data_IF_001019006875
#
_entry.id   IF_001019006875
#
_cell.length_a   1.000
_cell.length_b   1.000
_cell.length_c   1.000
_cell.angle_alpha   90.00
_cell.angle_beta   90.00
_cell.angle_gamma   90.00
#
_symmetry.space_group_name_H-M   'P 1'
#
loop_
_entity.id
_entity.type
_entity.pdbx_description
1 polymer ?
#
# COMPACT_ATOMS: atom_id res chain seq x y z
N UNK A 1 6.83 -15.17 -10.69
CA UNK A 1 7.46 -13.92 -12.07
C UNK A 1 8.02 -13.08 -11.45
N UNK A 2 9.38 -13.12 -10.92
CA UNK A 2 9.59 -11.77 -10.34
C UNK A 2 9.16 -10.74 -11.06
N UNK A 3 8.55 -10.02 -9.98
CA UNK A 3 8.12 -8.43 -10.24
C UNK A 3 9.60 -7.82 -10.80
N UNK A 4 9.36 -7.60 -12.57
CA UNK A 4 10.64 -6.57 -12.64
C UNK A 4 10.25 -5.17 -12.49
N UNK A 5 11.47 -3.90 -12.31
CA UNK A 5 11.20 -2.59 -12.82
C UNK A 5 10.30 -2.07 -14.45
N UNK A 6 10.52 -3.94 -14.92
CA UNK A 6 9.39 -3.44 -16.21
C UNK A 6 8.06 -3.46 -16.07
N UNK A 7 7.26 -4.05 -15.04
CA UNK A 7 6.58 -4.33 -14.93
C UNK A 7 5.81 -2.84 -14.04
N UNK A 8 5.99 -2.18 -13.12
CA UNK A 8 6.32 -0.71 -12.67
C UNK A 8 5.78 0.22 -13.94
N UNK A 9 6.54 0.12 -14.59
CA UNK A 9 7.12 1.19 -15.78
C UNK A 9 5.82 0.92 -16.51
N UNK A 10 5.05 -0.34 -17.16
CA UNK A 10 3.83 -1.01 -17.54
C UNK A 10 3.22 -0.40 -16.56
N UNK A 11 2.62 -0.39 -14.93
CA UNK A 11 1.56 0.25 -14.29
C UNK A 11 1.29 1.60 -14.83
N UNK A 12 2.45 2.35 -15.11
CA UNK A 12 2.17 3.68 -15.04
C UNK A 12 1.99 4.42 -16.24
N UNK A 13 2.94 3.72 -17.16
CA UNK A 13 2.25 3.78 -18.68
C UNK A 13 0.90 3.15 -18.80
N UNK A 14 0.35 2.21 -18.09
CA UNK A 14 -0.77 1.96 -18.97
C UNK A 14 -1.77 2.73 -17.91
N UNK A 15 -1.44 3.35 -16.75
CA UNK A 15 -2.68 4.31 -15.95
C UNK A 15 -2.78 5.31 -16.81
N UNK A 16 -1.92 6.18 -16.95
CA UNK A 16 -1.51 7.41 -18.15
C UNK A 16 -2.92 7.11 -19.13
N UNK A 17 -2.98 5.49 -19.80
CA UNK A 17 -2.92 5.50 -20.95
C UNK A 17 -4.84 5.40 -20.64
N UNK A 18 -4.95 4.78 -19.62
CA UNK A 18 -6.63 4.63 -19.17
C UNK A 18 -7.26 6.38 -18.84
N UNK A 19 -6.11 6.90 -18.28
CA UNK A 19 -6.93 8.03 -18.16
C UNK A 19 -7.42 9.14 -19.30
N UNK A 20 -6.43 8.90 -20.26
CA UNK A 20 -6.45 9.52 -21.76
C UNK A 20 -7.76 9.02 -22.39
N UNK A 21 -8.26 7.26 -22.37
CA UNK A 21 -9.29 6.48 -22.85
C UNK A 21 -10.59 6.83 -21.96
N UNK A 22 -10.36 7.27 -20.80
CA UNK A 22 -11.66 7.73 -20.08
C UNK A 22 -11.96 9.33 -20.36
N UNK A 23 -11.06 10.05 -20.37
CA UNK A 23 -10.93 11.35 -21.00
C UNK A 23 -11.57 11.27 -22.44
N UNK A 24 -11.15 10.87 -23.50
CA UNK A 24 -12.07 10.67 -25.28
C UNK A 24 -13.09 9.75 -24.83
N UNK A 25 -13.12 9.71 -23.96
CA UNK A 25 -15.08 8.86 -23.85
C UNK A 25 -16.00 10.02 -23.58
N UNK A 26 -15.64 10.41 -22.64
CA UNK A 26 -16.23 11.59 -22.03
C UNK A 26 -16.29 12.83 -23.29
N UNK A 27 -15.80 13.11 -23.69
CA UNK A 27 -15.46 13.86 -24.87
C UNK A 27 -16.27 13.09 -26.14
N UNK A 28 -16.28 11.95 -26.56
CA UNK A 28 -17.05 11.68 -27.70
C UNK A 28 -18.73 11.24 -27.09
N UNK A 29 -18.86 11.23 -25.73
CA UNK A 29 -20.27 11.45 -25.33
C UNK A 29 -21.02 12.76 -25.27
N UNK A 30 -20.11 13.80 -25.19
CA UNK A 30 -20.79 15.26 -25.17
C UNK A 30 -20.84 15.45 -26.73
N UNK A 31 -19.73 14.98 -27.73
CA UNK A 31 -19.96 15.12 -29.26
C UNK A 31 -21.42 13.97 -29.79
N UNK A 32 -21.67 13.55 -29.17
CA UNK A 32 -22.57 12.21 -29.04
C UNK A 32 -22.04 11.19 -30.48
N UNK A 33 -20.55 10.99 -30.23
CA UNK A 33 -19.71 9.83 -31.01
C UNK A 33 -20.14 8.60 -30.01
N UNK A 34 -21.25 8.21 -30.00
CA UNK A 34 -21.61 6.92 -29.10
C UNK A 34 -20.42 5.95 -28.95
N UNK A 35 -20.11 5.56 -30.12
CA UNK A 35 -19.66 4.46 -31.08
C UNK A 35 -17.76 4.16 -30.74
N UNK A 36 -17.72 5.80 -30.66
CA UNK A 36 -16.27 6.07 -30.02
C UNK A 36 -15.89 5.94 -28.69
N UNK A 37 -16.85 6.39 -27.65
CA UNK A 37 -17.09 6.41 -26.66
C UNK A 37 -16.97 4.94 -25.91
N UNK A 38 -17.73 4.12 -26.63
CA UNK A 38 -17.79 2.39 -26.32
C UNK A 38 -16.70 2.26 -26.36
N UNK A 39 -15.92 2.53 -27.44
CA UNK A 39 -14.56 1.71 -28.15
C UNK A 39 -13.45 2.19 -27.14
N UNK A 40 -13.33 4.01 -26.47
CA UNK A 40 -12.44 4.58 -25.79
C UNK A 40 -12.70 3.20 -24.13
N UNK A 41 -13.89 3.33 -23.41
CA UNK A 41 -14.69 2.47 -22.67
C UNK A 41 -13.92 1.25 -22.62
N UNK A 42 -13.50 0.37 -23.87
CA UNK A 42 -13.44 -1.16 -23.61
C UNK A 42 -11.80 -1.35 -23.64
N UNK A 43 -10.87 -0.03 -24.50
CA UNK A 43 -9.54 0.21 -23.88
C UNK A 43 -9.04 0.45 -22.59
N UNK A 44 -9.56 1.68 -21.87
CA UNK A 44 -9.62 1.75 -20.16
C UNK A 44 -9.58 0.61 -19.37
N UNK A 45 -10.77 0.39 -19.99
CA UNK A 45 -10.90 -1.44 -19.06
C UNK A 45 -9.78 -2.51 -19.33
N UNK A 46 -9.14 -2.63 -20.66
CA UNK A 46 -8.38 -3.80 -20.66
C UNK A 46 -7.49 -3.52 -20.55
N UNK A 47 -6.96 -2.01 -20.45
CA UNK A 47 -5.51 -1.54 -19.82
C UNK A 47 -5.76 -1.89 -18.07
N UNK A 48 -6.98 -1.45 -17.27
CA UNK A 48 -7.22 -1.40 -15.82
C UNK A 48 -6.79 -3.18 -15.99
N UNK A 49 -7.24 -4.00 -16.58
CA UNK A 49 -6.99 -5.91 -16.48
C UNK A 49 -5.83 -5.91 -16.77
N UNK A 50 -4.52 -5.04 -17.25
CA UNK A 50 -3.19 -5.15 -17.68
C UNK A 50 -2.78 -4.80 -16.37
N UNK A 51 -3.20 -3.59 -15.61
CA UNK A 51 -2.39 -2.87 -14.70
C UNK A 51 -2.74 -4.10 -13.33
N UNK A 52 -3.30 -4.69 -13.21
CA UNK A 52 -4.18 -5.52 -12.48
C UNK A 52 -3.57 -6.54 -12.07
N UNK A 53 -3.29 -7.26 -13.43
CA UNK A 53 -2.69 -8.37 -13.86
C UNK A 53 -1.02 -8.50 -13.34
N UNK A 54 -0.57 -7.17 -13.98
CA UNK A 54 0.84 -7.18 -13.30
C UNK A 54 1.69 -6.36 -11.96
N UNK A 55 0.16 -6.82 -11.29
CA UNK A 55 0.06 -6.94 -9.53
C UNK A 55 0.88 -7.50 -8.98
N UNK A 56 2.29 -7.91 -8.05
CA UNK A 56 2.76 -8.67 -7.59
C UNK A 56 2.22 -9.95 -6.60
N UNK A 57 1.05 -9.55 -6.11
CA UNK A 57 0.04 -9.97 -5.06
C UNK A 57 -0.93 -11.08 -6.37
N UNK A 58 -1.17 -10.92 -7.48
CA UNK A 58 -2.12 -11.49 -8.20
C UNK A 58 -2.03 -12.95 -8.42
N UNK A 59 -0.93 -12.98 -8.70
CA UNK A 59 -0.44 -14.49 -8.63
C UNK A 59 -0.43 -15.62 -7.44
N UNK A 60 -0.13 -14.95 -6.11
CA UNK A 60 -0.23 -15.21 -5.04
C UNK A 60 -1.71 -15.62 -4.75
N UNK A 61 -2.97 -14.68 -4.80
CA UNK A 61 -4.24 -15.16 -4.76
C UNK A 61 -4.69 -15.56 -5.50
N UNK A 62 -4.57 -15.91 -6.98
CA UNK A 62 -4.62 -16.71 -7.72
C UNK A 62 -4.31 -18.58 -7.58
N UNK A 63 -3.01 -18.36 -6.84
CA UNK A 63 -2.30 -19.88 -6.44
C UNK A 63 -3.58 -20.00 -4.94
N UNK A 64 -3.78 -19.25 -3.80
CA UNK A 64 -4.68 -19.30 -2.64
C UNK A 64 -5.83 -19.88 -3.45
N UNK A 65 -6.66 -19.13 -4.17
CA UNK A 65 -8.02 -19.55 -5.04
C UNK A 65 -7.61 -20.75 -5.63
N UNK A 66 -6.89 -21.75 -6.49
CA UNK A 66 -6.84 -22.43 -6.58
C UNK A 66 -7.05 -23.70 -5.70
N UNK A 67 -5.79 -23.73 -4.51
CA UNK A 67 -5.36 -24.41 -3.24
C UNK A 67 -7.08 -24.85 -2.85
N UNK A 68 -7.96 -23.88 -2.40
CA UNK A 68 -9.52 -23.45 -1.91
C UNK A 68 -10.35 -24.06 -2.69
N UNK A 69 -10.17 -23.95 -4.52
CA UNK A 69 -11.06 -24.41 -4.85
C UNK A 69 -10.89 -26.21 -4.79
N UNK A 70 -9.45 -26.58 -5.19
CA UNK A 70 -9.02 -27.95 -4.48
C UNK A 70 -10.16 -28.83 -3.69
N UNK A 71 -9.74 -28.06 -2.46
CA UNK A 71 -10.22 -28.13 -0.93
C UNK A 71 -11.80 -27.98 -1.28
N UNK A 72 -12.57 -27.93 -2.25
CA UNK A 72 -13.61 -28.26 -2.67
C UNK A 72 -14.18 -29.41 -3.14
N UNK A 73 -13.32 -30.51 -3.73
CA UNK A 73 -13.73 -31.97 -3.72
C UNK A 73 -12.48 -32.42 -3.90
N UNK A 74 -11.39 -32.38 -3.19
CA UNK A 74 -9.91 -33.17 -3.01
C UNK A 74 -10.50 -33.41 -1.98
N UNK A 75 -9.49 -34.82 -1.55
CA UNK A 75 -8.68 -34.68 -0.05
C UNK A 75 -7.68 -33.64 0.77
N UNK A 76 -7.53 -33.53 1.94
CA UNK A 76 -6.91 -32.66 2.68
C UNK A 76 -5.12 -33.12 1.96
N UNK A 77 -5.05 -34.10 1.57
CA UNK A 77 -3.26 -34.76 1.24
C UNK A 77 -2.89 -34.37 0.19
N UNK A 78 -4.04 -34.51 -0.96
CA UNK A 78 -4.15 -34.42 -2.42
C UNK A 78 -3.76 -32.70 -2.40
N UNK A 79 -4.85 -31.68 -1.73
CA UNK A 79 -4.50 -30.19 -1.35
C UNK A 79 -2.91 -29.63 -0.58
N UNK A 80 -2.35 -30.63 -0.09
CA UNK A 80 -0.93 -30.28 0.50
C UNK A 80 0.42 -29.58 -0.76
N UNK A 81 0.28 -30.38 -1.41
CA UNK A 81 1.55 -29.57 -2.61
C UNK A 81 1.17 -28.59 -3.36
N UNK A 82 -0.46 -28.09 -3.24
CA UNK A 82 -0.80 -26.56 -3.97
C UNK A 82 0.17 -25.22 -2.92
N UNK A 83 0.32 -25.53 -1.51
CA UNK A 83 1.09 -24.42 -0.38
C UNK A 83 2.14 -24.28 -1.07
N UNK A 84 3.17 -24.81 -1.83
CA UNK A 84 4.06 -24.87 -2.05
C UNK A 84 4.71 -23.97 -3.20
N UNK A 85 3.65 -23.47 -4.62
CA UNK A 85 3.99 -22.57 -5.35
C UNK A 85 3.26 -21.35 -4.46
N UNK A 86 2.12 -21.54 -3.43
CA UNK A 86 1.87 -20.14 -2.43
C UNK A 86 3.26 -19.75 -1.88
N UNK A 87 4.05 -20.17 -1.12
CA UNK A 87 5.03 -20.14 -0.61
C UNK A 87 6.07 -19.46 -1.14
N UNK A 88 6.50 -19.96 -2.08
CA UNK A 88 7.48 -19.25 -3.71
C UNK A 88 6.82 -18.12 -3.96
N UNK A 89 5.42 -17.82 -4.04
CA UNK A 89 5.34 -16.74 -4.76
C UNK A 89 5.35 -15.31 -3.14
N UNK A 90 4.94 -16.25 -2.05
CA UNK A 90 4.82 -14.94 -0.73
C UNK A 90 6.43 -14.60 -1.00
N UNK A 91 7.82 -15.40 -1.07
CA UNK A 91 8.42 -15.34 -0.93
C UNK A 91 9.20 -13.98 -2.41
N UNK A 92 8.57 -14.17 -3.42
CA UNK A 92 9.08 -13.45 -4.81
C UNK A 92 8.56 -12.07 -4.34
N UNK A 93 7.44 -11.38 -3.49
CA UNK A 93 7.07 -10.33 -3.28
C UNK A 93 7.25 -9.93 -2.08
N UNK A 94 7.40 -10.46 -1.17
CA UNK A 94 7.45 -10.31 0.47
C UNK A 94 8.86 -8.58 0.33
N UNK A 95 9.49 -9.00 -0.36
CA UNK A 95 10.05 -7.36 -0.46
C UNK A 95 9.51 -6.10 -0.54
N UNK A 96 8.20 -6.08 -1.24
CA UNK A 96 6.82 -5.36 -2.18
C UNK A 96 6.19 -5.36 -1.33
N UNK A 97 5.60 -6.43 -0.35
CA UNK A 97 4.06 -6.59 0.10
C UNK A 97 4.67 -7.27 1.53
N UNK A 98 3.82 -6.49 2.69
CA UNK A 98 3.90 -7.09 3.83
C UNK A 98 3.13 -8.55 3.63
N UNK A 99 3.41 -9.70 3.37
CA UNK A 99 2.85 -10.76 3.66
C UNK A 99 2.79 -11.87 4.45
N UNK A 100 3.95 -11.53 5.91
CA UNK A 100 3.81 -12.17 7.25
C UNK A 100 2.34 -13.01 7.80
N UNK A 101 1.53 -11.72 7.55
CA UNK A 101 -0.11 -12.44 7.79
C UNK A 101 -0.18 -13.40 7.05
N UNK A 102 -0.35 -13.02 5.76
CA UNK A 102 -0.84 -13.80 4.98
C UNK A 102 0.11 -15.21 5.09
N UNK A 103 1.70 -15.22 5.28
CA UNK A 103 2.40 -16.87 5.57
C UNK A 103 1.77 -17.35 6.51
N UNK A 104 1.68 -16.71 8.03
CA UNK A 104 0.80 -17.12 8.82
C UNK A 104 -0.01 -18.48 8.98
N UNK A 105 -1.24 -17.62 7.96
CA UNK A 105 -2.43 -18.05 7.67
C UNK A 105 -2.19 -19.44 6.89
N UNK A 106 -1.30 -19.28 6.13
CA UNK A 106 -0.90 -20.72 5.09
C UNK A 106 -0.31 -21.29 6.16
N UNK A 107 0.69 -21.15 6.98
CA UNK A 107 1.34 -22.11 8.02
C UNK A 107 -0.54 -22.35 8.83
N UNK A 108 -1.01 -22.09 9.01
CA UNK A 108 -2.14 -22.53 9.97
C UNK A 108 -2.89 -23.38 8.89
N UNK A 109 -3.00 -22.89 7.76
CA UNK A 109 -3.88 -23.88 6.86
C UNK A 109 -3.42 -25.06 6.89
N UNK A 110 -2.08 -25.09 6.26
CA UNK A 110 -1.14 -26.40 6.40
C UNK A 110 -1.33 -27.10 7.73
N UNK A 111 -1.42 -26.73 8.92
CA UNK A 111 -1.67 -27.24 10.11
C UNK A 111 -2.78 -28.25 10.12
N UNK A 112 -4.27 -27.80 9.71
CA UNK A 112 -4.98 -27.92 9.43
C UNK A 112 -5.58 -29.02 8.57
N UNK A 113 -5.15 -28.77 6.94
CA UNK A 113 -4.64 -30.14 6.24
C UNK A 113 -4.14 -30.98 6.64
N UNK A 114 -2.83 -31.48 7.27
CA UNK A 114 -2.81 -32.24 8.07
C UNK A 114 -3.19 -32.91 9.06
N UNK A 115 -4.49 -32.05 9.53
CA UNK A 115 -5.34 -32.64 10.30
C UNK A 115 -6.39 -33.49 9.70
N UNK A 116 -6.56 -33.17 8.65
CA UNK A 116 -8.08 -33.17 7.96
C UNK A 116 -8.97 -32.66 8.67
N UNK A 117 -8.84 -31.04 8.99
CA UNK A 117 -10.03 -30.20 9.05
C UNK A 117 -10.07 -29.03 7.92
N UNK A 118 -10.42 -29.94 6.70
CA UNK A 118 -11.02 -29.33 5.67
C UNK A 118 -11.65 -28.02 6.23
N UNK A 119 -12.66 -27.82 6.47
CA UNK A 119 -13.18 -26.07 7.18
C UNK A 119 -12.68 -25.06 7.47
N UNK A 120 -11.44 -25.60 8.15
CA UNK A 120 -10.64 -24.71 9.21
C UNK A 120 -9.49 -24.49 8.15
N UNK A 121 -8.81 -25.10 7.40
CA UNK A 121 -7.85 -25.12 6.52
C UNK A 121 -8.30 -24.09 5.16
N UNK A 122 -9.82 -24.26 4.74
CA UNK A 122 -10.68 -23.53 3.87
C UNK A 122 -10.63 -21.85 4.31
N UNK A 123 -11.18 -22.35 5.62
CA UNK A 123 -11.34 -20.55 6.03
C UNK A 123 -9.51 -19.67 6.18
N UNK A 124 -8.68 -20.26 6.56
CA UNK A 124 -7.45 -19.86 6.84
C UNK A 124 -6.89 -19.46 5.33
N UNK A 125 -7.01 -20.33 4.62
CA UNK A 125 -6.78 -20.14 3.07
C UNK A 125 -7.22 -18.75 2.94
N UNK A 126 -9.07 -18.47 2.87
CA UNK A 126 -9.49 -16.91 2.85
C UNK A 126 -8.69 -16.19 3.91
N UNK A 127 -8.57 -16.43 5.01
CA UNK A 127 -7.93 -15.15 5.74
C UNK A 127 -6.42 -15.23 5.14
N UNK A 128 -5.80 -16.08 4.82
CA UNK A 128 -4.39 -15.42 3.77
C UNK A 128 -4.57 -14.54 2.72
N UNK A 129 -5.58 -15.20 1.78
CA UNK A 129 -5.89 -13.81 0.54
C UNK A 129 -6.16 -12.21 1.14
N UNK A 130 -7.43 -12.34 2.11
CA UNK A 130 -7.34 -11.58 2.93
C UNK A 130 -6.45 -10.73 3.97
N UNK A 131 -5.19 -11.17 3.72
CA UNK A 131 -4.25 -10.89 4.60
C UNK A 131 -3.16 -10.43 3.36
N UNK A 132 -3.16 -10.58 1.99
CA UNK A 132 -2.68 -9.73 1.31
C UNK A 132 -3.01 -8.85 0.67
N UNK A 133 -3.11 -7.49 1.94
CA UNK A 133 -3.47 -6.07 1.10
C UNK A 133 -2.13 -5.79 0.72
N UNK A 134 -1.82 -5.60 -0.28
CA UNK A 134 -1.51 -4.66 -1.53
C UNK A 134 -2.01 -2.71 -0.96
N UNK A 135 -0.95 -2.17 -0.81
CA UNK A 135 -0.99 -0.69 0.49
C UNK A 135 -2.24 0.03 -0.77
N UNK A 136 -3.35 0.37 -0.26
CA UNK A 136 -3.62 2.06 -0.73
C UNK A 136 -3.57 2.35 -2.19
N UNK A 137 -2.86 1.81 -3.29
CA UNK A 137 -3.13 1.81 -4.78
C UNK A 137 -4.00 1.06 -5.09
N UNK A 138 -4.66 0.28 -4.76
CA UNK A 138 -5.88 -0.46 -5.35
C UNK A 138 -6.74 0.12 -5.11
N UNK A 139 -7.01 0.85 -4.01
CA UNK A 139 -8.64 1.58 -3.88
C UNK A 139 -8.84 2.17 -5.24
N UNK A 140 -8.15 3.00 -5.87
CA UNK A 140 -8.59 3.94 -6.68
C UNK A 140 -9.05 3.47 -8.02
N UNK A 141 -8.13 1.94 -8.24
CA UNK A 141 -8.23 1.09 -9.31
C UNK A 141 -9.47 0.42 -9.56
N UNK A 142 -9.60 -0.48 -8.30
CA UNK A 142 -11.22 -1.23 -8.17
C UNK A 142 -12.25 -0.29 -8.42
N UNK A 143 -12.03 0.87 -7.61
CA UNK A 143 -13.49 1.85 -7.78
C UNK A 143 -13.31 2.12 -9.33
N UNK A 144 -11.68 2.44 -9.80
CA UNK A 144 -12.34 3.04 -11.56
C UNK A 144 -12.46 1.81 -11.98
N UNK A 145 -12.44 0.49 -12.16
CA UNK A 145 -12.96 -0.51 -12.61
C UNK A 145 -14.02 -0.72 -12.91
N UNK A 146 -14.85 -0.46 -11.38
CA UNK A 146 -16.21 -0.78 -11.50
C UNK A 146 -17.08 0.55 -12.12
N UNK A 147 -16.19 1.76 -11.84
CA UNK A 147 -17.06 2.70 -12.60
C UNK A 147 -16.98 2.59 -14.32
N UNK A 148 -15.87 2.09 -14.68
CA UNK A 148 -15.63 2.19 -16.34
C UNK A 148 -16.63 0.66 -16.42
N UNK A 149 -16.73 -0.11 -15.91
CA UNK A 149 -17.54 -1.39 -15.60
C UNK A 149 -19.10 -0.63 -16.40
N UNK A 150 -19.86 0.05 -15.25
CA UNK A 150 -20.47 0.69 -15.19
C UNK A 150 -21.14 1.87 -16.70
N UNK A 151 -20.08 2.37 -17.02
CA UNK A 151 -20.33 3.56 -17.76
C UNK A 151 -20.21 2.65 -19.14
N UNK A 152 -19.71 1.37 -19.46
CA UNK A 152 -19.73 0.30 -20.53
C UNK A 152 -20.99 -0.57 -20.62
N UNK A 153 -21.73 -0.32 -19.39
CA UNK A 153 -22.83 -0.84 -19.35
C UNK A 153 -23.86 -0.11 -19.77
N UNK A 154 -23.92 1.12 -19.48
CA UNK A 154 -24.61 2.46 -19.36
C UNK A 154 -25.00 2.88 -20.67
N UNK A 155 -23.56 2.62 -21.66
CA UNK A 155 -23.50 2.79 -23.17
C UNK A 155 -24.18 1.73 -23.81
N UNK A 156 -24.26 0.65 -23.41
CA UNK A 156 -24.59 -0.83 -24.40
C UNK A 156 -26.09 -0.54 -23.94
N UNK A 157 -26.99 0.43 -23.21
CA UNK A 157 -28.29 0.47 -22.87
C UNK A 157 -28.57 1.98 -23.68
N UNK A 158 -27.70 2.75 -24.43
CA UNK A 158 -27.99 3.68 -24.45
C UNK A 158 -27.99 5.02 -23.79
N UNK A 159 -27.37 5.05 -22.58
CA UNK A 159 -27.71 5.76 -21.67
C UNK A 159 -26.60 6.66 -21.34
N UNK A 160 -26.66 7.94 -22.51
CA UNK A 160 -24.73 8.36 -22.28
C UNK A 160 -24.79 9.05 -20.75
N UNK A 161 -25.50 9.84 -20.22
CA UNK A 161 -25.47 10.89 -19.42
C UNK A 161 -25.76 10.10 -18.22
N UNK A 162 -25.83 8.82 -17.66
CA UNK A 162 -25.32 7.71 -16.92
C UNK A 162 -23.90 7.43 -16.95
N UNK A 163 -23.48 7.04 -18.27
CA UNK A 163 -22.22 6.63 -18.26
C UNK A 163 -21.10 7.51 -18.38
N UNK A 164 -21.49 8.71 -18.82
CA UNK A 164 -20.90 10.20 -18.30
C UNK A 164 -20.63 10.21 -16.98
N UNK A 165 -21.69 10.15 -15.86
CA UNK A 165 -21.82 10.67 -14.68
C UNK A 165 -20.26 9.03 -13.60
N UNK A 166 -20.14 7.92 -14.61
CA UNK A 166 -19.31 6.94 -14.15
C UNK A 166 -18.33 7.30 -14.72
N UNK A 167 -18.06 7.93 -15.97
CA UNK A 167 -16.48 7.79 -16.17
C UNK A 167 -16.00 9.20 -15.86
N UNK A 168 -16.65 10.03 -15.22
CA UNK A 168 -16.46 11.35 -14.33
C UNK A 168 -15.79 10.79 -12.82
N UNK A 169 -16.40 9.84 -12.08
CA UNK A 169 -15.87 9.14 -11.23
C UNK A 169 -14.43 8.50 -11.55
N UNK A 170 -14.88 7.20 -12.34
CA UNK A 170 -13.29 6.55 -12.89
C UNK A 170 -12.21 7.84 -13.12
N UNK A 171 -12.37 8.93 -13.80
CA UNK A 171 -11.61 9.74 -14.26
C UNK A 171 -10.27 10.49 -13.06
N UNK A 172 -11.39 10.36 -12.08
CA UNK A 172 -10.85 11.28 -10.82
C UNK A 172 -9.95 9.84 -10.09
N UNK A 173 -10.32 8.85 -10.10
CA UNK A 173 -9.53 7.53 -9.46
C UNK A 173 -8.52 7.04 -10.16
N UNK A 174 -8.61 7.57 -11.68
CA UNK A 174 -7.11 7.53 -12.60
C UNK A 174 -5.90 8.52 -12.41
N UNK A 175 -6.63 9.96 -12.79
CA UNK A 175 -5.73 10.88 -12.02
C UNK A 175 -5.30 10.58 -10.59
N UNK A 176 -5.69 9.95 -9.60
CA UNK A 176 -4.95 9.44 -8.11
C UNK A 176 -3.38 8.77 -8.36
N UNK A 177 -3.88 7.83 -9.41
CA UNK A 177 -3.26 6.66 -9.28
C UNK A 177 -1.97 7.46 -10.57
N UNK A 178 -2.21 8.41 -11.38
CA UNK A 178 -1.06 8.98 -12.20
C UNK A 178 0.01 9.91 -11.25
N UNK A 179 -0.97 10.91 -9.94
CA UNK A 179 -0.65 11.45 -9.25
C UNK A 179 0.18 11.09 -7.86
N UNK A 180 0.00 10.20 -8.01
CA UNK A 180 0.52 9.51 -6.36
C UNK A 180 1.49 8.24 -7.21
N UNK A 181 1.76 7.96 -8.43
CA UNK A 181 2.99 7.18 -8.94
C UNK A 181 3.84 8.25 -9.27
N UNK A 182 3.66 9.46 -9.47
CA UNK A 182 4.73 10.32 -10.05
C UNK A 182 5.13 11.80 -8.95
N UNK A 183 4.32 11.16 -7.72
CA UNK A 183 4.33 11.97 -6.20
C UNK A 183 5.79 11.75 -6.18
N UNK A 184 6.94 12.59 -5.56
CA UNK A 184 8.16 12.81 -5.49
C UNK A 184 8.44 11.97 -4.28
N UNK A 185 7.80 11.75 -3.49
CA UNK A 185 7.59 10.67 -2.37
C UNK A 185 8.48 9.27 -2.79
N UNK A 186 6.57 8.87 -3.61
CA UNK A 186 6.92 7.47 -3.81
C UNK A 186 8.23 7.35 -5.00
N UNK A 187 8.47 7.86 -5.85
CA UNK A 187 9.69 7.89 -6.54
C UNK A 187 11.08 8.14 -5.48
N UNK A 188 11.01 8.67 -4.20
CA UNK A 188 12.26 8.47 -3.61
C UNK A 188 12.03 6.98 -2.80
N UNK A 189 10.70 6.26 -2.10
CA UNK A 189 10.52 5.41 -1.59
C UNK A 189 10.93 4.18 -2.70
N UNK A 190 10.95 4.24 -4.46
CA UNK A 190 11.42 3.20 -5.54
C UNK A 190 12.21 3.37 -5.08
N UNK A 191 13.27 4.85 -5.19
CA UNK A 191 14.43 4.69 -5.46
C UNK A 191 15.63 3.90 -4.42
N UNK A 192 14.66 4.43 -3.18
CA UNK A 192 15.51 3.80 -1.90
C UNK A 192 15.67 2.04 -1.37
N UNK A 193 14.35 1.52 -2.11
CA UNK A 193 14.14 0.53 -2.47
C UNK A 193 14.86 -0.52 -3.56
N UNK A 194 15.65 0.21 -4.46
CA UNK A 194 16.42 -0.42 -5.10
C UNK A 194 17.65 0.16 -4.81
N UNK A 195 18.07 1.28 -3.86
CA UNK A 195 19.62 1.13 -2.99
C UNK A 195 19.89 0.42 -2.39
N UNK A 196 18.35 -0.20 -1.63
CA UNK A 196 19.07 -1.03 -0.34
C UNK A 196 19.51 -2.87 -1.01
N UNK A 197 18.12 -3.05 -2.02
CA UNK A 197 18.57 -4.06 -2.96
C UNK A 197 19.87 -4.30 -3.64
N UNK A 198 20.38 -2.95 -4.27
CA UNK A 198 21.67 -3.26 -4.94
C UNK A 198 22.70 -2.99 -4.04
N UNK A 199 22.33 -2.57 -2.68
CA UNK A 199 23.20 -2.44 -1.22
C UNK A 199 23.39 -4.00 -1.20
N UNK A 200 22.65 -4.64 -1.10
CA UNK A 200 22.60 -6.17 -0.28
C UNK A 200 23.49 -6.94 -1.27
N UNK A 201 23.13 -6.56 -2.75
CA UNK A 201 24.22 -7.38 -4.10
C UNK A 201 25.44 -6.82 -4.29
N UNK A 202 25.65 -6.01 -3.24
CA UNK A 202 27.46 -5.62 -3.29
C UNK A 202 27.53 -4.85 -4.37
N UNK A 203 26.28 -3.90 -5.18
CA UNK A 203 26.60 -3.21 -6.11
C UNK A 203 26.40 -2.15 -5.81
N UNK A 204 27.84 -1.63 -5.58
CA UNK A 204 27.76 -0.06 -4.77
C UNK A 204 27.44 0.95 -5.19
N UNK A 205 28.11 0.99 -6.93
CA UNK A 205 27.73 2.03 -7.79
C UNK A 205 26.63 2.59 -8.00
N UNK A 206 25.70 0.79 -8.12
CA UNK A 206 24.24 1.37 -8.70
C UNK A 206 23.20 1.96 -7.20
N UNK A 207 23.76 1.24 -6.00
CA UNK A 207 23.54 1.56 -4.74
C UNK A 207 23.75 3.59 -4.25
N UNK A 208 24.78 3.55 -5.01
CA UNK A 208 24.70 5.13 -4.64
C UNK A 208 24.14 6.26 -5.84
N UNK A 209 23.99 5.66 -7.68
CA UNK A 209 23.19 5.95 -8.53
C UNK A 209 21.60 5.87 -7.90
N UNK A 210 21.06 5.07 -7.00
CA UNK A 210 19.91 5.14 -6.47
C UNK A 210 19.48 5.82 -5.56
N UNK A 211 20.62 6.18 -4.50
CA UNK A 211 20.40 7.06 -3.42
C UNK A 211 20.74 8.20 -3.92
N UNK A 212 21.47 9.04 -5.33
CA UNK A 212 21.29 9.72 -5.64
C UNK A 212 19.79 10.36 -6.07
N UNK A 213 19.18 9.25 -7.16
CA UNK A 213 17.63 9.43 -7.14
C UNK A 213 16.74 9.72 -6.11
N UNK A 214 17.08 8.95 -5.33
CA UNK A 214 15.82 9.43 -3.67
C UNK A 214 16.54 10.68 -3.42
N UNK A 215 17.89 10.96 -3.65
CA UNK A 215 17.67 12.60 -2.88
C UNK A 215 17.19 14.13 -3.56
N UNK A 216 17.30 13.39 -5.21
CA UNK A 216 16.95 14.45 -6.11
C UNK A 216 15.03 14.44 -6.11
N UNK A 217 14.55 13.34 -5.82
CA UNK A 217 12.96 12.85 -5.59
C UNK A 217 12.51 13.77 -3.98
N UNK A 218 13.47 13.90 -2.77
CA UNK A 218 13.23 14.24 -1.54
C UNK A 218 13.25 15.57 -2.07
N UNK A 219 14.51 16.41 -2.43
CA UNK A 219 14.24 17.82 -2.44
C UNK A 219 13.41 18.37 -3.53
N UNK A 220 12.69 17.33 -3.94
CA UNK A 220 11.08 18.35 -5.06
C UNK A 220 10.04 17.95 -3.68
N UNK A 221 10.09 17.20 -3.08
CA UNK A 221 9.47 16.89 -1.69
C UNK A 221 8.94 18.13 -0.69
N UNK A 222 10.06 18.49 -0.72
CA UNK A 222 10.66 19.33 0.45
C UNK A 222 10.23 21.07 -0.15
N UNK A 223 9.41 21.06 -0.85
CA UNK A 223 8.83 22.20 -2.26
C UNK A 223 7.26 21.68 -1.86
N UNK A 224 6.75 20.70 -1.53
CA UNK A 224 5.26 20.18 -1.25
C UNK A 224 4.56 21.33 -0.70
N UNK A 225 3.20 21.32 -0.56
CA UNK A 225 2.35 22.17 0.41
C UNK A 225 2.12 21.66 1.36
N UNK A 226 2.25 20.62 1.49
CA UNK A 226 2.42 19.85 3.14
C UNK A 226 2.84 19.63 3.91
N UNK A 227 3.35 20.43 5.00
CA UNK A 227 3.84 20.85 6.30
C UNK A 227 4.35 19.83 6.91
N UNK A 228 3.84 18.47 6.57
CA UNK A 228 4.54 17.43 7.44
C UNK A 228 5.18 16.26 6.50
N UNK A 229 4.87 16.47 5.35
CA UNK A 229 5.64 15.86 4.12
C UNK A 229 6.81 16.42 3.68
N UNK A 230 6.74 18.04 3.69
CA UNK A 230 8.07 18.82 3.77
C UNK A 230 9.26 18.53 5.07
N UNK A 231 8.49 18.36 6.16
CA UNK A 231 9.67 18.17 7.28
C UNK A 231 10.16 17.06 7.20
N UNK A 232 9.44 15.57 6.89
CA UNK A 232 9.87 14.58 7.17
C UNK A 232 11.26 14.12 5.99
N UNK A 233 10.83 14.82 4.75
CA UNK A 233 11.49 14.85 3.47
C UNK A 233 12.84 15.22 3.54
N UNK A 234 12.55 16.61 4.64
CA UNK A 234 14.17 16.97 5.15
C UNK A 234 14.84 16.12 5.96
N UNK A 235 14.56 15.41 6.62
CA UNK A 235 15.08 14.51 7.69
C UNK A 235 15.69 13.41 6.89
N UNK A 236 14.99 13.13 5.96
CA UNK A 236 15.43 11.98 5.50
C UNK A 236 16.51 12.43 3.94
N UNK A 237 16.11 13.52 3.41
CA UNK A 237 17.36 14.27 3.15
C UNK A 237 18.88 14.20 3.79
N UNK A 238 18.56 14.35 5.47
CA UNK A 238 20.34 14.61 5.74
C UNK A 238 20.45 13.01 6.25
N UNK A 239 19.82 11.98 6.20
CA UNK A 239 19.87 10.44 6.12
C UNK A 239 21.07 10.30 5.04
N UNK A 240 20.05 10.15 3.78
CA UNK A 240 20.66 10.24 2.50
C UNK A 240 22.42 10.33 2.60
N UNK A 241 22.75 12.06 2.80
CA UNK A 241 23.48 12.47 2.93
C UNK A 241 25.04 11.61 3.69
N UNK A 242 23.84 11.47 4.43
CA UNK A 242 24.95 10.63 5.49
C UNK A 242 25.09 9.16 5.28
N UNK A 243 24.07 8.53 4.86
CA UNK A 243 24.45 7.47 3.96
C UNK A 243 25.34 7.26 2.98
N UNK A 244 24.88 8.60 1.96
CA UNK A 244 26.32 8.55 0.55
C UNK A 244 27.86 8.76 1.10
N UNK A 245 27.94 9.40 2.64
CA UNK A 245 28.89 9.58 2.73
C UNK A 245 30.02 8.11 3.42
N UNK A 246 29.03 7.16 4.11
CA UNK A 246 28.96 6.13 4.90
C UNK A 246 29.12 4.99 3.50
N UNK A 247 29.30 4.94 2.68
CA UNK A 247 28.96 3.90 1.52
C UNK A 247 30.04 2.98 1.88
N UNK A 248 31.24 3.69 1.37
CA UNK A 248 32.86 3.46 0.87
C UNK A 248 33.15 2.26 2.26
N UNK A 249 32.49 2.82 3.71
CA UNK A 249 32.78 2.00 4.81
C UNK A 249 32.19 0.91 5.11
N UNK A 250 31.67 0.27 4.24
CA UNK A 250 30.52 -0.71 4.53
C UNK A 250 30.05 -1.54 6.01
N UNK A 251 29.39 -2.65 5.64
CA UNK A 251 29.02 -3.13 7.03
C UNK A 251 27.11 -2.92 7.08
N UNK A 252 27.09 -4.34 7.78
CA UNK A 252 25.48 -4.25 8.14
C UNK A 252 25.07 -3.18 9.03
N UNK A 253 25.46 -1.86 9.37
CA UNK A 253 24.87 -1.14 9.71
C UNK A 253 24.37 0.37 8.93
N UNK A 254 24.89 -0.07 7.37
CA UNK A 254 25.10 0.98 6.59
C UNK A 254 23.02 0.23 6.11
N UNK A 255 23.16 -1.11 5.69
CA UNK A 255 21.89 -1.73 5.29
C UNK A 255 20.39 -1.38 5.60
N UNK A 256 21.17 -1.39 7.31
CA UNK A 256 19.89 -1.33 8.24
C UNK A 256 19.52 0.38 8.27
N UNK A 257 20.16 1.34 8.03
CA UNK A 257 20.07 2.74 8.12
C UNK A 257 19.16 2.89 6.18
N UNK A 258 19.49 2.14 5.16
CA UNK A 258 19.52 2.37 3.81
C UNK A 258 17.73 1.63 4.10
N UNK A 259 17.68 0.78 4.75
CA UNK A 259 16.23 -0.21 5.20
C UNK A 259 15.52 1.06 6.10
N UNK A 260 15.99 1.47 6.91
CA UNK A 260 15.03 2.32 7.79
C UNK A 260 14.46 3.34 7.14
N UNK A 261 15.31 4.32 5.86
CA UNK A 261 14.82 4.96 5.39
C UNK A 261 13.80 5.17 3.94
N UNK A 262 13.84 3.53 3.58
CA UNK A 262 12.56 3.00 2.84
C UNK A 262 11.68 3.06 3.95
N UNK A 263 11.96 2.35 4.62
CA UNK A 263 10.50 2.24 5.29
C UNK A 263 9.63 3.48 5.69
N UNK A 264 10.15 4.28 6.44
CA UNK A 264 9.82 5.73 6.55
C UNK A 264 9.68 6.42 5.30
N UNK A 265 10.09 6.29 4.48
CA UNK A 265 9.52 7.32 2.97
C UNK A 265 8.17 6.19 2.49
N UNK A 266 8.13 4.88 2.67
CA UNK A 266 6.95 4.32 2.26
C UNK A 266 5.96 4.68 3.56
N UNK A 267 6.24 4.64 4.09
CA UNK A 267 4.82 5.30 5.21
C UNK A 267 4.37 6.88 4.92
N UNK A 268 5.34 7.50 4.34
CA UNK A 268 5.22 9.05 4.09
C UNK A 268 4.48 8.74 2.80
N UNK A 269 4.62 7.88 1.95
CA UNK A 269 4.41 7.54 0.65
C UNK A 269 2.58 7.36 0.45
N UNK A 270 2.45 6.64 1.60
CA UNK A 270 1.27 5.58 2.04
C UNK A 270 0.16 7.00 2.57
N UNK A 271 0.86 7.71 3.61
CA UNK A 271 -0.20 8.79 3.58
C UNK A 271 -0.92 9.55 2.72
N UNK A 272 0.71 10.54 1.51
CA UNK A 272 0.66 11.17 0.93
C UNK A 272 -0.83 10.50 -0.36
N UNK A 273 -1.03 8.82 -0.64
CA UNK A 273 -2.21 8.69 -1.00
C UNK A 273 -3.51 8.50 -0.44
N UNK A 274 -3.28 8.34 1.02
CA UNK A 274 -4.65 8.29 1.59
C UNK A 274 -5.06 10.35 1.55
N UNK A 275 -4.47 10.71 1.99
CA UNK A 275 -4.42 12.81 1.76
C UNK A 275 -4.70 13.17 0.41
N UNK A 276 -4.41 12.40 -0.67
CA UNK A 276 -4.77 12.60 -1.38
C UNK A 276 -6.56 12.16 -2.19
N UNK A 277 -6.55 11.03 -1.28
CA UNK A 277 -8.20 10.29 -1.50
C UNK A 277 -9.16 10.70 -0.54
N UNK A 278 -8.74 11.80 0.68
CA UNK A 278 -9.47 12.50 1.15
C UNK A 278 -9.99 13.61 0.60
N UNK A 279 -8.87 14.61 -0.15
CA UNK A 279 -9.01 16.12 -0.65
C UNK A 279 -10.16 15.91 -1.81
N UNK A 280 -10.23 14.12 -2.76
CA UNK A 280 -11.72 14.48 -3.31
C UNK A 280 -12.90 13.87 -2.90
N UNK A 281 -13.19 13.29 -1.71
CA UNK A 281 -14.08 13.19 -0.78
C UNK A 281 -14.29 13.85 -0.45
N UNK A 282 -14.22 15.67 -0.77
CA UNK A 282 -14.91 16.68 0.06
C UNK A 282 -16.55 17.07 0.97
N UNK A 283 -16.81 16.05 1.66
CA UNK A 283 -18.03 16.74 2.53
C UNK A 283 -17.87 16.70 3.94
N UNK A 284 -17.35 17.94 4.64
CA UNK A 284 -17.81 17.80 5.90
C UNK A 284 -16.85 17.80 7.05
N UNK A 285 -16.98 17.38 8.43
CA UNK A 285 -15.90 17.50 9.56
C UNK A 285 -15.36 16.17 9.51
N UNK A 286 -15.56 15.07 8.87
CA UNK A 286 -15.11 14.07 8.12
C UNK A 286 -13.95 14.03 8.44
N UNK A 287 -13.37 15.40 7.52
CA UNK A 287 -12.19 14.96 6.95
C UNK A 287 -11.35 15.76 8.13
N UNK A 288 -11.18 16.21 9.30
CA UNK A 288 -10.17 16.51 10.23
C UNK A 288 -10.25 14.92 10.82
N UNK A 289 -11.07 14.36 10.85
CA UNK A 289 -10.66 13.01 12.24
C UNK A 289 -10.26 11.94 10.93
N UNK A 290 -10.52 11.79 10.26
CA UNK A 290 -9.72 10.93 8.91
C UNK A 290 -8.35 11.55 8.85
N UNK A 291 -8.36 12.77 8.99
CA UNK A 291 -6.53 13.41 8.58
C UNK A 291 -5.53 12.89 10.26
N UNK A 292 -6.59 12.96 11.36
CA UNK A 292 -5.90 12.74 11.80
C UNK A 292 -5.25 11.10 12.19
N UNK A 293 -6.44 10.48 12.12
CA UNK A 293 -5.93 8.75 12.09
C UNK A 293 -4.88 8.77 11.31
N UNK A 294 -4.53 9.19 9.76
CA UNK A 294 -4.03 9.23 8.91
C UNK A 294 -2.77 9.29 9.25
N UNK A 295 -2.69 10.72 9.84
CA UNK A 295 -1.22 11.00 11.09
C UNK A 295 -1.16 10.12 12.12
N UNK A 296 -1.61 9.28 12.92
CA UNK A 296 -1.45 8.83 13.88
C UNK A 296 -1.02 7.48 13.01
N UNK A 297 -1.42 7.07 11.92
CA UNK A 297 -1.09 5.31 11.07
C UNK A 297 0.35 5.51 10.79
N UNK A 298 0.92 6.93 10.41
CA UNK A 298 2.10 6.97 10.27
C UNK A 298 3.27 7.18 11.53
N UNK A 299 2.59 7.72 12.45
CA UNK A 299 4.09 8.17 13.43
C UNK A 299 3.95 6.58 13.89
N UNK A 300 2.87 6.01 13.94
CA UNK A 300 2.95 4.47 14.11
C UNK A 300 4.02 3.58 13.43
N UNK A 301 3.69 3.82 11.99
CA UNK A 301 5.11 2.77 11.00
C UNK A 301 6.00 3.65 11.48
N UNK A 302 6.57 4.82 11.52
CA UNK A 302 7.64 5.53 12.62
C UNK A 302 7.97 4.83 13.57
N UNK A 303 7.15 5.15 14.58
CA UNK A 303 7.61 3.67 15.87
C UNK A 303 8.07 2.35 15.54
N UNK A 304 7.48 2.15 15.12
CA UNK A 304 8.38 0.61 14.25
C UNK A 304 9.23 0.17 13.55
N UNK A 305 9.67 1.08 12.49
CA UNK A 305 11.04 1.41 12.06
C UNK A 305 12.09 1.99 12.67
N UNK A 306 11.96 3.08 13.89
CA UNK A 306 12.60 3.10 14.83
C UNK A 306 12.68 1.74 15.51
N UNK A 307 12.21 1.19 16.06
CA UNK A 307 12.02 0.31 17.02
C UNK A 307 12.67 -1.01 16.71
N UNK A 308 11.75 -1.76 15.51
CA UNK A 308 12.80 -2.74 15.11
C UNK A 308 13.68 -2.96 13.97
N UNK A 309 13.45 -2.10 13.63
CA UNK A 309 14.47 -2.04 12.06
C UNK A 309 15.70 -0.98 12.32
N UNK A 310 15.78 -0.07 12.64
CA UNK A 310 16.90 1.22 13.35
C UNK A 310 17.64 1.01 14.92
N UNK A 311 16.47 -0.09 15.73
CA UNK A 311 16.92 -0.35 16.98
C UNK A 311 17.28 1.30 17.88
N UNK A 312 16.68 2.32 17.46
CA UNK A 312 16.79 3.37 18.25
C UNK A 312 15.16 3.79 18.95
N UNK A 313 15.45 2.76 20.10
CA UNK A 313 14.27 2.89 21.16
C UNK A 313 14.08 4.25 21.25
N UNK A 314 14.42 5.15 21.72
CA UNK A 314 13.69 6.48 22.12
C UNK A 314 13.24 7.05 21.05
N UNK A 315 13.56 7.47 19.57
CA UNK A 315 12.78 7.75 19.06
C UNK A 315 11.70 7.01 18.06
N UNK A 316 11.69 5.54 18.47
CA UNK A 316 10.44 4.94 18.63
C UNK A 316 9.65 5.18 19.62
N UNK A 317 10.12 5.78 20.85
CA UNK A 317 9.33 6.27 21.91
C UNK A 317 8.67 7.79 21.95
N UNK A 318 9.22 8.63 21.21
CA UNK A 318 9.07 9.74 20.69
C UNK A 318 7.77 9.82 19.56
N UNK A 319 8.21 9.32 18.35
CA UNK A 319 6.95 8.71 17.63
C UNK A 319 5.69 8.11 17.63
N UNK A 320 5.56 7.12 19.23
CA UNK A 320 4.16 6.76 19.49
C UNK A 320 4.14 7.87 20.52
N UNK A 321 4.90 9.12 20.81
CA UNK A 321 4.44 10.49 21.97
C UNK A 321 3.66 10.63 20.81
N UNK A 322 3.88 11.23 19.37
CA UNK A 322 3.55 11.83 18.75
C UNK A 322 2.15 11.35 18.13
N UNK A 323 1.83 10.35 18.04
CA UNK A 323 0.62 9.20 17.59
C UNK A 323 -0.66 9.17 18.66
N UNK A 324 0.16 9.08 19.58
CA UNK A 324 -0.98 9.92 21.03
C UNK A 324 -1.43 11.07 21.44
N UNK A 325 -0.98 12.14 20.47
CA UNK A 325 -1.43 13.60 20.80
C UNK A 325 -2.52 13.52 19.50
N UNK A 326 -2.54 12.80 18.75
CA UNK A 326 -3.66 13.06 17.21
C UNK A 326 -5.00 12.17 17.97
N UNK A 327 -4.71 11.06 18.67
CA UNK A 327 -6.39 10.51 19.39
C UNK A 327 -6.68 11.30 19.65
N UNK A 328 -6.65 12.04 20.84
CA UNK A 328 -7.72 13.14 21.40
C UNK A 328 -7.91 14.34 20.29
N UNK A 329 -7.57 14.39 19.31
CA UNK A 329 -7.44 15.38 18.34
C UNK A 329 -8.97 14.63 17.56
N UNK A 330 -8.88 13.68 17.65
CA UNK A 330 -10.29 12.86 16.41
C UNK A 330 -11.17 13.10 17.01
N UNK A 331 -11.02 12.55 19.06
CA UNK A 331 -12.88 12.29 19.16
C UNK A 331 -13.83 13.19 18.69
N UNK A 332 -13.78 14.62 19.22
CA UNK A 332 -15.03 15.25 18.59
C UNK A 332 -15.72 15.57 17.34
N UNK A 333 -15.34 15.01 16.69
CA UNK A 333 -15.91 14.61 14.90
C UNK A 333 -15.91 13.14 14.85
N UNK A 334 -15.74 11.92 15.34
CA UNK A 334 -15.79 10.36 14.96
C UNK A 334 -17.21 10.18 15.66
N UNK A 335 -17.64 9.37 15.13
CA UNK A 335 -18.48 8.55 15.68
C UNK A 335 -18.36 7.22 16.96
N UNK A 336 -19.35 7.18 17.35
CA UNK A 336 -19.07 6.29 18.55
C UNK A 336 -18.01 4.93 18.50
N UNK A 337 -18.38 4.25 17.56
CA UNK A 337 -17.74 2.99 16.90
C UNK A 337 -16.25 3.74 16.91
N UNK A 338 -15.79 4.70 16.14
CA UNK A 338 -14.36 5.11 15.97
C UNK A 338 -13.75 5.40 17.43
N UNK A 339 -14.42 6.31 18.13
CA UNK A 339 -14.26 6.91 19.32
C UNK A 339 -13.57 5.28 20.13
N UNK A 340 -14.48 4.50 20.43
CA UNK A 340 -13.96 3.04 20.54
C UNK A 340 -12.87 2.81 20.30
N UNK A 341 -12.49 2.63 19.04
CA UNK A 341 -11.52 1.77 18.32
C UNK A 341 -10.37 2.62 18.54
N UNK A 342 -10.44 3.95 18.62
CA UNK A 342 -9.27 5.25 18.72
C UNK A 342 -8.78 4.87 20.90
N UNK A 343 -9.77 4.42 21.24
CA UNK A 343 -9.36 3.92 23.04
C UNK A 343 -8.14 3.60 23.05
N UNK A 344 -8.51 1.87 22.19
CA UNK A 344 -8.01 0.90 22.20
C UNK A 344 -6.54 0.75 21.65
N UNK A 345 -6.67 1.75 20.42
CA UNK A 345 -5.43 1.86 20.18
C UNK A 345 -4.66 3.08 20.96
N UNK A 346 -5.22 3.70 21.80
CA UNK A 346 -4.37 4.88 22.90
C UNK A 346 -4.30 3.80 23.84
N UNK A 347 -4.32 2.38 24.57
CA UNK A 347 -4.02 1.90 25.52
C UNK A 347 -3.09 1.29 24.79
N UNK A 348 -3.35 0.13 23.82
CA UNK A 348 -2.01 -0.46 22.91
C UNK A 348 -0.40 0.50 23.10
N UNK A 349 -1.10 1.64 22.56
CA UNK A 349 0.32 2.42 22.18
C UNK A 349 0.87 3.06 23.56
N UNK A 350 0.49 3.42 24.73
CA UNK A 350 0.49 3.58 25.83
C UNK A 350 1.09 2.68 26.63
N UNK A 351 0.92 1.41 26.55
CA UNK A 351 2.27 0.01 26.66
C UNK A 351 2.90 0.16 26.18
N UNK A 352 2.56 -0.40 24.56
CA UNK A 352 4.14 0.21 24.04
C UNK A 352 5.19 1.07 24.21
N UNK A 353 5.02 2.40 24.69
CA UNK A 353 5.65 3.43 24.76
C UNK A 353 6.37 3.37 26.02
N UNK A 354 5.69 2.64 27.35
CA UNK A 354 6.38 2.01 28.71
C UNK A 354 7.52 1.14 28.09
N UNK A 355 7.56 -0.09 26.92
CA UNK A 355 9.05 -0.61 26.82
C UNK A 355 9.08 -0.57 25.43
N UNK A 356 9.82 0.48 25.37
CA UNK A 356 10.21 0.53 23.54
C UNK A 356 11.71 -0.01 23.33
N UNK A 357 12.28 -1.07 24.33
CA UNK A 357 13.46 -1.51 23.80
C UNK A 357 13.05 -3.08 23.88
N UNK A 358 11.86 -3.53 24.00
CA UNK A 358 11.68 -5.15 23.40
C UNK A 358 11.64 -4.49 21.88
N UNK A 359 12.18 -5.94 20.94
CA UNK A 359 12.02 -5.99 19.86
C UNK A 359 11.68 -7.66 19.59
N UNK A 360 11.04 -8.66 20.29
CA UNK A 360 10.48 -9.70 20.16
C UNK A 360 9.29 -9.56 19.16
N UNK A 361 8.93 -10.81 18.39
CA UNK A 361 8.13 -10.80 17.32
C UNK A 361 6.61 -10.31 17.59
N UNK A 362 6.31 -10.76 18.91
CA UNK A 362 5.41 -9.73 19.97
C UNK A 362 5.06 -8.31 19.63
N UNK A 363 5.86 -7.48 19.85
CA UNK A 363 5.99 -6.19 18.96
C UNK A 363 5.51 -5.94 17.70
N UNK A 364 6.23 -6.63 17.20
CA UNK A 364 5.77 -6.60 15.71
C UNK A 364 4.65 -6.69 15.05
N UNK A 365 4.07 -7.53 15.80
CA UNK A 365 2.44 -8.20 15.57
C UNK A 365 1.38 -6.40 16.43
N UNK A 366 1.91 -6.03 17.69
CA UNK A 366 0.96 -5.29 18.13
C UNK A 366 0.90 -3.64 16.87
N UNK A 367 1.98 -3.74 16.19
CA UNK A 367 2.39 -2.54 15.35
C UNK A 367 1.29 -3.15 14.16
N UNK A 368 1.03 -3.98 14.04
CA UNK A 368 0.78 -4.49 12.39
C UNK A 368 -0.53 -4.15 12.71
N UNK A 369 -1.33 -4.96 14.04
CA UNK A 369 -2.78 -4.94 14.30
C UNK A 369 -3.36 -3.44 14.75
N UNK A 370 -2.23 -2.41 15.25
CA UNK A 370 -2.49 -0.91 15.20
C UNK A 370 -2.56 -0.46 13.72
N UNK A 371 -2.14 -0.68 13.17
CA UNK A 371 -1.44 -0.02 11.58
C UNK A 371 -2.48 -0.74 10.99
N UNK A 372 -3.40 -1.79 11.45
CA UNK A 372 -4.68 -2.50 10.60
C UNK A 372 -6.26 -1.94 10.89
N UNK A 373 -6.07 -1.43 12.24
CA UNK A 373 -7.47 -0.86 12.79
C UNK A 373 -7.27 0.63 12.07
N UNK A 374 -6.24 1.32 12.59
CA UNK A 374 -6.05 2.67 11.86
C UNK A 374 -6.55 2.56 10.21
N UNK A 375 -6.20 1.39 9.70
CA UNK A 375 -6.18 1.60 7.95
C UNK A 375 -7.93 1.50 7.75
N UNK A 376 -8.75 0.54 8.68
CA UNK A 376 -9.68 0.30 8.78
C UNK A 376 -10.58 1.50 9.21
N UNK A 377 -10.75 1.71 10.14
CA UNK A 377 -11.16 3.24 10.51
C UNK A 377 -10.85 4.22 9.47
N UNK A 378 -10.23 4.67 8.52
CA UNK A 378 -9.12 5.76 7.17
C UNK A 378 -10.80 5.43 6.08
N UNK A 379 -10.57 3.65 5.61
CA UNK A 379 -11.79 3.65 5.24
C UNK A 379 -13.55 3.62 5.36
N UNK A 380 -13.67 3.26 6.70
CA UNK A 380 -15.15 3.87 7.40
C UNK A 380 -15.54 4.93 7.76
N UNK A 381 -14.66 5.57 8.02
CA UNK A 381 -14.70 7.96 7.80
C UNK A 381 -14.94 8.09 6.63
#
# INVERSE_FOLDING_TARGET
RTVTPGDEDIISSAALKVLRHIVQARGDIHDKKIDRAIKAVKQARWLIGIIREARPITLVKDRIWVAKKHLSYEDTEEVMPDLIPIYASLDEIEDFVPVEKSRRHIDRAKKNLKQGNREKAKEELKLADEALIYTETDLPLASTEKHVIAAQGYLAQNKPDLAEKELRAAEHGVYFIASVVEAPVTQAKKSLWKAMKNYAAGELTATKNELKKAKTSLEKAVKSGDAKTRTAAKELLKEIETAEGRLDKGGEQIEAHIKNMWERTKALSERGVEMVSMGWQKTGSSSAVKTNIIDIKLHVAYAETYQLTAGEPDKARTEIGKALKYIPKSMPGADDATKTQLIEVEKELKEMKADTYKKDIAVKIVYEDIKAQLRDLIKNQ
#
